data_IF_383460092701
#
_entry.id   IF_383460092701
#
_cell.length_a   1.000
_cell.length_b   1.000
_cell.length_c   1.000
_cell.angle_alpha   90.00
_cell.angle_beta   90.00
_cell.angle_gamma   90.00
#
_symmetry.space_group_name_H-M   'P 1'
#
loop_
_entity.id
_entity.type
_entity.pdbx_description
1 polymer ?
#
# COMPACT_ATOMS: atom_id res chain seq x y z
N UNK A 1 4.68 -0.49 -4.75
CA UNK A 1 4.48 -1.49 -3.67
C UNK A 1 3.12 -2.42 -3.72
N UNK A 2 3.93 -3.27 -4.24
CA UNK A 2 2.97 -4.69 -4.52
C UNK A 2 2.54 -5.39 -3.24
N UNK A 3 1.37 -5.15 -2.66
CA UNK A 3 0.72 -5.95 -1.61
C UNK A 3 -0.14 -7.26 -1.83
N UNK A 4 1.07 -7.51 -2.71
CA UNK A 4 0.96 -9.43 -2.97
C UNK A 4 0.80 -10.53 -1.94
N UNK A 5 0.42 -10.17 -1.06
CA UNK A 5 -0.69 -11.69 -0.26
C UNK A 5 -0.84 -12.80 -1.03
N UNK A 6 -0.15 -13.84 -0.60
CA UNK A 6 -0.11 -15.16 -1.37
C UNK A 6 -1.72 -15.47 -0.68
N UNK A 7 -2.37 -15.17 -2.33
CA UNK A 7 -4.12 -15.25 -2.10
C UNK A 7 -4.36 -16.87 -3.03
N UNK A 8 -5.51 -16.93 -3.21
CA UNK A 8 -5.63 -17.84 -4.22
C UNK A 8 -4.98 -18.21 -5.43
N UNK A 9 -4.93 -18.56 -6.33
CA UNK A 9 -4.22 -18.44 -7.71
C UNK A 9 -5.65 -17.69 -8.55
N UNK A 10 -5.12 -16.67 -8.85
CA UNK A 10 -6.17 -15.68 -9.77
C UNK A 10 -6.43 -16.70 -11.33
N UNK A 11 -7.66 -16.54 -11.23
CA UNK A 11 -8.25 -17.48 -12.71
C UNK A 11 -7.41 -16.84 -13.81
N UNK A 12 -7.06 -17.26 -14.91
CA UNK A 12 -6.45 -17.47 -16.15
C UNK A 12 -7.51 -16.37 -16.26
N UNK A 13 -6.67 -14.95 -17.42
CA UNK A 13 -7.62 -14.38 -18.23
C UNK A 13 -8.15 -14.80 -19.29
N UNK A 14 -9.22 -15.06 -19.73
CA UNK A 14 -9.88 -16.03 -20.97
C UNK A 14 -9.71 -14.85 -22.07
N UNK A 15 -9.63 -13.54 -22.28
CA UNK A 15 -9.77 -12.48 -22.70
C UNK A 15 -10.11 -11.35 -22.40
N UNK A 16 -10.02 -10.28 -23.22
CA UNK A 16 -9.50 -8.66 -23.03
C UNK A 16 -10.80 -8.45 -22.00
N UNK A 17 -11.68 -8.86 -22.46
CA UNK A 17 -13.38 -8.16 -21.72
C UNK A 17 -13.49 -8.24 -20.28
N UNK A 18 -12.95 -9.62 -19.55
CA UNK A 18 -12.93 -9.90 -18.27
C UNK A 18 -12.08 -8.46 -17.43
N UNK A 19 -10.75 -8.15 -18.54
CA UNK A 19 -9.90 -6.91 -17.90
C UNK A 19 -10.74 -5.44 -17.84
N UNK A 20 -11.23 -5.08 -18.98
CA UNK A 20 -12.87 -4.05 -18.87
C UNK A 20 -13.38 -4.17 -17.85
N UNK A 21 -13.88 -5.44 -17.74
CA UNK A 21 -15.07 -5.73 -16.71
C UNK A 21 -14.63 -5.28 -15.15
N UNK A 22 -13.58 -5.58 -15.02
CA UNK A 22 -12.81 -5.69 -13.63
C UNK A 22 -12.75 -4.02 -13.17
N UNK A 23 -12.29 -3.20 -14.78
CA UNK A 23 -12.38 -2.01 -14.00
C UNK A 23 -13.76 -1.38 -14.00
N UNK A 24 -14.57 -2.10 -15.04
CA UNK A 24 -16.10 -1.05 -15.03
C UNK A 24 -17.09 -0.91 -13.87
N UNK A 25 -16.66 -2.23 -12.85
CA UNK A 25 -16.97 -2.16 -11.50
C UNK A 25 -16.85 -1.40 -10.81
N UNK A 26 -15.92 -0.33 -10.69
CA UNK A 26 -15.36 0.87 -10.57
C UNK A 26 -16.29 2.06 -10.08
N UNK A 27 -17.41 1.79 -11.44
CA UNK A 27 -17.94 3.01 -11.52
C UNK A 27 -19.00 3.01 -10.26
N UNK A 28 -19.38 3.93 -10.09
CA UNK A 28 -20.05 4.58 -8.84
C UNK A 28 -21.51 5.83 -8.96
N UNK A 29 -22.34 5.78 -8.37
CA UNK A 29 -23.42 6.99 -8.75
C UNK A 29 -22.50 7.80 -7.76
N UNK A 30 -22.67 9.09 -8.12
CA UNK A 30 -22.50 10.63 -7.71
C UNK A 30 -22.56 10.57 -5.86
N UNK A 31 -23.49 9.78 -5.38
CA UNK A 31 -23.93 9.51 -3.72
C UNK A 31 -22.77 8.82 -3.30
N UNK A 32 -21.71 7.95 -3.97
CA UNK A 32 -21.00 7.11 -3.60
C UNK A 32 -19.47 7.82 -3.69
N UNK A 33 -19.17 9.03 -4.11
CA UNK A 33 -18.25 9.39 -4.77
C UNK A 33 -17.04 9.77 -3.34
N UNK A 34 -16.03 10.01 -3.13
CA UNK A 34 -15.18 9.72 -2.30
C UNK A 34 -13.76 10.41 -2.90
N UNK A 35 -13.13 10.99 -2.11
CA UNK A 35 -11.30 11.73 -2.21
C UNK A 35 -10.63 10.79 -1.61
N UNK A 36 -9.76 10.09 -2.28
CA UNK A 36 -8.58 9.62 -1.88
C UNK A 36 -7.51 10.93 -1.79
N UNK A 37 -6.52 11.03 -0.99
CA UNK A 37 -5.09 11.41 -1.01
C UNK A 37 -4.03 10.95 -0.17
N UNK A 38 -2.80 10.83 -0.99
CA UNK A 38 -1.77 10.13 -0.99
C UNK A 38 -0.53 11.23 -0.85
N UNK A 39 0.46 10.78 -0.27
CA UNK A 39 1.03 11.87 -0.10
C UNK A 39 2.71 10.68 0.50
N UNK A 40 3.89 11.58 -0.75
CA UNK A 40 5.33 10.86 0.03
C UNK A 40 5.85 11.60 0.55
N UNK A 41 6.86 11.04 2.14
CA UNK A 41 7.84 11.77 2.36
C UNK A 41 9.04 10.97 2.51
N UNK A 42 10.39 11.92 2.72
CA UNK A 42 11.55 11.42 2.71
C UNK A 42 11.69 11.59 4.40
N UNK A 43 12.20 10.22 4.47
CA UNK A 43 12.82 9.75 6.06
C UNK A 43 14.80 9.76 5.98
N UNK A 44 15.04 10.71 7.35
CA UNK A 44 16.58 10.95 7.08
C UNK A 44 16.51 11.15 8.72
N UNK A 45 17.88 10.59 9.35
CA UNK A 45 18.09 10.90 10.01
C UNK A 45 18.85 12.16 10.46
N UNK A 46 18.38 12.79 11.78
CA UNK A 46 18.52 13.87 11.81
C UNK A 46 20.03 14.65 12.57
N UNK A 47 20.78 13.58 12.51
CA UNK A 47 22.10 13.73 13.14
C UNK A 47 23.15 14.01 11.85
N UNK A 48 23.18 13.14 10.65
CA UNK A 48 23.68 13.42 9.25
C UNK A 48 23.12 13.67 8.32
N UNK A 49 21.88 13.39 8.39
CA UNK A 49 20.85 13.82 6.87
C UNK A 49 21.28 12.57 5.94
N UNK A 50 21.84 11.37 6.00
CA UNK A 50 21.38 10.16 5.67
C UNK A 50 20.16 9.56 5.63
N UNK A 51 19.89 8.66 4.19
CA UNK A 51 18.33 8.07 4.49
C UNK A 51 18.09 6.60 4.66
N UNK A 52 16.96 6.63 5.33
CA UNK A 52 16.42 5.82 6.55
C UNK A 52 16.65 4.62 5.57
N UNK A 53 17.67 3.30 5.96
CA UNK A 53 17.36 2.00 5.34
C UNK A 53 16.10 1.47 6.08
N UNK A 54 15.79 0.35 5.00
CA UNK A 54 14.95 -0.90 5.99
C UNK A 54 15.17 -1.41 7.01
N UNK A 55 16.41 -1.90 7.08
CA UNK A 55 16.24 -2.80 8.24
C UNK A 55 17.24 -2.19 9.81
N UNK A 56 17.46 -2.77 10.53
CA UNK A 56 17.98 -2.03 11.64
C UNK A 56 16.59 -1.34 12.86
N UNK A 57 17.07 -1.25 14.05
CA UNK A 57 16.85 -0.98 15.14
C UNK A 57 15.42 0.63 14.65
N UNK A 58 16.57 1.53 13.92
CA UNK A 58 16.01 2.72 13.62
C UNK A 58 15.59 2.84 11.96
N UNK A 59 15.42 1.73 11.53
CA UNK A 59 15.00 1.42 9.79
C UNK A 59 13.65 1.75 9.66
N UNK A 60 13.30 1.88 8.15
CA UNK A 60 11.80 1.72 8.07
C UNK A 60 10.89 1.04 8.49
N UNK A 61 11.38 -0.57 8.53
CA UNK A 61 10.60 -1.67 9.11
C UNK A 61 10.27 -1.73 10.80
N UNK A 62 11.31 -0.82 11.25
CA UNK A 62 11.07 -0.67 13.02
C UNK A 62 9.73 0.42 12.86
N UNK A 63 9.96 1.36 11.88
CA UNK A 63 8.56 2.23 11.76
C UNK A 63 7.71 2.00 12.01
N UNK A 64 7.20 1.20 10.98
CA UNK A 64 6.16 0.27 10.42
C UNK A 64 5.45 -0.83 11.43
N UNK A 65 6.38 -1.85 12.01
CA UNK A 65 6.42 -2.54 13.48
C UNK A 65 5.29 -1.61 14.45
N UNK A 66 6.46 -0.33 14.58
CA UNK A 66 5.75 0.46 15.67
C UNK A 66 4.79 0.89 15.75
N UNK A 67 4.04 1.44 14.07
CA UNK A 67 2.86 1.93 13.87
C UNK A 67 1.53 1.10 13.85
N UNK A 68 1.86 -0.80 13.59
CA UNK A 68 1.37 -1.83 13.86
C UNK A 68 0.65 -1.86 15.68
N UNK A 69 2.26 -1.89 16.10
CA UNK A 69 1.69 -1.73 17.77
C UNK A 69 1.29 -0.71 18.70
N UNK A 70 1.71 -0.07 18.28
CA UNK A 70 0.86 1.38 18.93
C UNK A 70 -0.23 1.47 18.50
N UNK A 71 -0.59 1.93 16.74
CA UNK A 71 -2.18 2.35 16.52
C UNK A 71 -2.51 1.32 15.53
N UNK A 72 -2.58 -0.19 15.74
CA UNK A 72 -3.15 -1.12 15.29
C UNK A 72 -3.20 -1.50 13.77
N UNK A 73 -2.48 -0.75 12.88
CA UNK A 73 -2.35 -0.83 11.79
C UNK A 73 -1.97 -2.30 11.56
N UNK A 74 -3.06 -3.03 10.80
CA UNK A 74 -2.40 -4.03 9.51
C UNK A 74 -0.87 -3.97 9.35
N UNK A 75 0.29 -4.95 8.93
CA UNK A 75 0.93 -5.05 7.88
C UNK A 75 0.40 -5.49 6.46
N UNK A 76 0.98 -4.48 5.84
CA UNK A 76 0.86 -5.30 4.38
C UNK A 76 1.81 -5.31 3.36
#
# INVERSE_FOLDING_TARGET
>A
MSTRVDGPQSPVIESRDELVTYLEQGSKPESDWRIGTEHEKFGFYRENHAPVPYNGERGIGALLDAHHRRFGWEPI
#
